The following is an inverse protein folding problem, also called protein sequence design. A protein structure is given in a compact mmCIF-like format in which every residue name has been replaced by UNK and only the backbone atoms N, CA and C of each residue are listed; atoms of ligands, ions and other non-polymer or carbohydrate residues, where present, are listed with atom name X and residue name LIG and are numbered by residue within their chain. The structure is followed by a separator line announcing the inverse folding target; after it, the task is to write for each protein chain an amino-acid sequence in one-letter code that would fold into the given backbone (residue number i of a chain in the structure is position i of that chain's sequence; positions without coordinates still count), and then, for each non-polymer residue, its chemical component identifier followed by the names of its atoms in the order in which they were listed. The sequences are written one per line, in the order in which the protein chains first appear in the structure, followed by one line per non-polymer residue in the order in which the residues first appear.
data_IF_198135435150
#
_entry.id   IF_198135435150
#
_cell.length_a   1.000
_cell.length_b   1.000
_cell.length_c   1.000
_cell.angle_alpha   90.00
_cell.angle_beta   90.00
_cell.angle_gamma   90.00
#
_symmetry.space_group_name_H-M   'P 1'
#
loop_
_entity.id
_entity.type
_entity.pdbx_description
1 polymer ?
#
# COMPACT_ATOMS: atom_id res chain seq x y z
N UNK A 1 -10.87 16.75 3.14
CA UNK A 1 -10.12 15.36 3.43
C UNK A 1 -10.30 14.76 4.52
N UNK A 2 -10.62 13.38 4.47
CA UNK A 2 -11.10 12.61 6.12
C UNK A 2 -9.99 11.92 6.50
N UNK A 3 -10.15 12.13 8.12
CA UNK A 3 -9.17 11.88 8.88
C UNK A 3 -9.49 10.49 9.97
N UNK A 4 -8.98 9.33 9.87
CA UNK A 4 -9.47 8.37 10.46
C UNK A 4 -8.12 7.85 12.04
N UNK A 5 -8.26 6.97 12.98
CA UNK A 5 -7.54 6.55 13.57
C UNK A 5 -6.78 5.63 13.10
N UNK A 6 -5.18 5.34 13.27
CA UNK A 6 -4.99 4.52 12.80
C UNK A 6 -4.24 2.81 13.41
N UNK A 7 -5.49 2.34 13.58
CA UNK A 7 -5.73 1.14 13.82
C UNK A 7 -5.66 1.04 15.64
N UNK A 8 -4.71 0.31 16.64
CA UNK A 8 -4.76 0.50 18.01
C UNK A 8 -3.63 1.56 18.15
N UNK A 9 -3.08 2.48 17.56
CA UNK A 9 -2.18 3.75 17.70
C UNK A 9 -2.76 4.91 17.68
N UNK A 10 -2.21 5.59 18.33
CA UNK A 10 -3.24 7.20 18.59
C UNK A 10 -2.89 7.96 17.34
N UNK A 11 -1.98 7.16 16.20
CA UNK A 11 -1.71 8.42 15.14
C UNK A 11 -3.14 8.64 14.63
N UNK A 12 -3.41 9.66 13.66
CA UNK A 12 -4.35 10.00 12.88
C UNK A 12 -3.76 10.40 11.40
N UNK A 13 -4.92 9.71 10.90
CA UNK A 13 -3.84 9.50 9.33
C UNK A 13 -4.75 10.02 8.34
N UNK A 14 -5.30 10.52 7.18
CA UNK A 14 -5.78 10.98 6.48
C UNK A 14 -6.40 9.24 5.49
N UNK A 15 -7.38 9.24 5.03
CA UNK A 15 -8.07 8.45 4.28
C UNK A 15 -7.52 7.92 2.85
N UNK A 16 -6.88 8.97 3.01
CA UNK A 16 -6.13 8.60 1.46
C UNK A 16 -4.26 8.62 1.85
N UNK A 17 -3.48 8.14 1.30
CA UNK A 17 -1.99 8.15 1.61
C UNK A 17 -1.27 8.07 0.45
N UNK A 18 -0.64 8.90 0.16
CA UNK A 18 0.47 9.23 -0.88
C UNK A 18 1.66 8.40 -0.86
N UNK A 19 1.48 6.99 -1.47
CA UNK A 19 2.52 6.07 -2.00
C UNK A 19 3.78 7.02 -2.51
N UNK A 20 5.41 7.00 -2.24
CA UNK A 20 6.30 7.38 -2.73
C UNK A 20 6.96 6.41 -3.31
N UNK A 21 6.48 4.94 -4.10
CA UNK A 21 7.08 4.90 -4.59
C UNK A 21 7.60 5.06 -6.42
N UNK A 22 6.95 5.92 -6.53
CA UNK A 22 7.48 6.30 -8.29
C UNK A 22 8.54 7.67 -7.68
N UNK A 23 8.66 7.88 -6.73
CA UNK A 23 9.54 8.91 -6.32
C UNK A 23 11.26 8.00 -6.07
N UNK A 24 12.36 9.11 -6.31
CA UNK A 24 13.32 8.17 -6.21
C UNK A 24 13.92 8.72 -7.69
N UNK A 25 15.76 7.95 -7.65
CA UNK A 25 16.33 8.11 -8.45
C UNK A 25 16.19 6.94 -9.68
N UNK A 26 15.93 7.67 -10.93
CA UNK A 26 14.97 6.10 -12.03
C UNK A 26 16.54 5.39 -12.36
N UNK A 27 18.00 5.72 -12.15
CA UNK A 27 18.63 4.13 -12.43
C UNK A 27 19.39 3.59 -10.84
N UNK A 28 18.22 3.68 -9.88
CA UNK A 28 19.30 3.46 -8.53
C UNK A 28 17.70 2.22 -8.39
N UNK A 29 17.72 0.79 -7.75
CA UNK A 29 16.39 -0.30 -7.83
C UNK A 29 15.62 -1.02 -8.91
N UNK A 30 15.23 -0.79 -9.15
CA UNK A 30 14.21 -1.75 -10.08
C UNK A 30 13.43 -1.32 -10.41
N UNK A 31 13.29 0.27 -10.38
CA UNK A 31 11.82 1.49 -11.04
C UNK A 31 12.75 2.02 -11.56
N UNK A 32 13.19 1.99 -12.85
CA UNK A 32 13.86 2.95 -14.15
C UNK A 32 12.73 3.68 -14.07
N UNK A 33 10.98 3.88 -13.98
CA UNK A 33 9.99 4.87 -14.78
C UNK A 33 9.90 6.06 -13.23
N UNK A 34 10.78 5.85 -12.72
CA UNK A 34 10.44 7.10 -10.87
C UNK A 34 10.70 8.49 -11.45
N UNK A 35 9.93 9.19 -10.57
CA UNK A 35 10.32 10.60 -10.78
C UNK A 35 11.42 11.02 -10.19
N UNK A 36 12.42 11.95 -10.56
CA UNK A 36 13.05 12.84 -10.26
C UNK A 36 12.76 13.65 -8.40
N UNK A 37 13.80 14.24 -7.78
CA UNK A 37 13.36 14.91 -7.42
C UNK A 37 12.52 16.32 -7.13
N UNK A 38 12.93 17.10 -7.88
CA UNK A 38 12.11 18.25 -8.67
C UNK A 38 10.42 17.54 -8.74
N UNK A 39 10.07 16.95 -9.46
CA UNK A 39 8.78 16.69 -10.02
C UNK A 39 7.96 15.93 -8.46
N UNK A 40 8.70 15.17 -8.00
CA UNK A 40 8.32 14.33 -6.45
C UNK A 40 7.75 15.27 -5.90
N UNK A 41 8.86 16.23 -5.21
CA UNK A 41 8.43 17.97 -4.58
C UNK A 41 6.78 17.77 -4.85
N UNK A 42 6.60 18.43 -6.33
CA UNK A 42 5.40 18.80 -6.56
C UNK A 42 4.40 18.17 -6.03
N UNK A 43 3.71 16.37 -6.40
CA UNK A 43 3.19 15.73 -5.82
C UNK A 43 3.23 15.95 -4.16
N UNK A 44 3.92 15.96 -3.85
CA UNK A 44 3.69 15.88 -2.36
C UNK A 44 3.79 17.54 -1.73
N UNK A 45 3.69 18.41 -1.97
CA UNK A 45 3.18 19.58 -2.11
C UNK A 45 1.77 19.60 -2.22
N UNK A 46 1.43 19.54 -3.48
CA UNK A 46 -0.01 19.49 -3.61
C UNK A 46 -0.83 18.55 -2.99
N UNK A 47 -0.27 17.11 -2.27
CA UNK A 47 -0.84 16.27 -1.58
C UNK A 47 -1.20 17.01 0.08
N UNK A 48 0.33 17.70 0.46
CA UNK A 48 0.17 18.20 1.90
C UNK A 48 -1.34 19.66 1.83
N UNK A 49 -1.14 19.96 0.44
CA UNK A 49 -2.12 21.33 0.49
C UNK A 49 -3.98 21.07 0.10
N UNK A 50 -4.26 19.38 -0.19
CA UNK A 50 -5.20 19.13 -0.34
C UNK A 50 -5.24 18.19 0.86
N UNK A 51 -4.82 18.19 1.89
CA UNK A 51 -4.86 17.57 3.24
C UNK A 51 -4.57 16.36 3.76
N UNK A 52 -3.97 15.89 2.64
CA UNK A 52 -3.19 14.33 3.13
C UNK A 52 -1.87 14.50 3.65
N UNK A 53 -2.17 13.69 4.87
CA UNK A 53 -1.29 14.03 6.33
C UNK A 53 -0.54 12.54 6.20
N UNK A 54 -0.86 11.36 5.31
CA UNK A 54 -0.03 10.11 5.76
C UNK A 54 0.69 10.12 4.02
N UNK A 55 2.10 9.54 4.41
CA UNK A 55 3.29 9.35 3.06
C UNK A 55 4.07 8.18 3.21
N UNK A 56 3.80 6.82 2.37
CA UNK A 56 4.37 5.80 2.44
C UNK A 56 5.56 5.79 1.71
N UNK A 57 6.72 5.43 2.35
CA UNK A 57 8.02 4.83 1.27
C UNK A 57 8.47 3.89 1.62
N UNK A 58 9.55 3.06 1.42
CA UNK A 58 9.91 2.25 2.14
C UNK A 58 12.04 2.24 1.49
N UNK A 59 12.79 1.37 2.47
CA UNK A 59 13.84 1.24 2.55
C UNK A 59 14.52 0.83 0.89
N UNK A 60 14.09 -0.02 0.20
CA UNK A 60 14.43 -0.42 -1.21
C UNK A 60 13.56 0.31 -2.44
N UNK A 61 12.78 0.91 -1.81
CA UNK A 61 12.03 2.15 -3.27
C UNK A 61 13.80 3.14 -3.80
N UNK A 62 13.97 2.83 -4.73
CA UNK A 62 15.03 3.12 -5.60
C UNK A 62 16.24 3.43 -4.18
N UNK A 63 16.15 2.49 -3.96
CA UNK A 63 17.90 1.95 -3.03
C UNK A 63 17.59 3.28 -2.23
N UNK A 64 16.63 3.57 -1.41
CA UNK A 64 16.51 4.77 -0.64
C UNK A 64 16.46 6.11 -1.05
N UNK A 65 16.46 6.00 -1.87
CA UNK A 65 16.60 7.76 -2.45
C UNK A 65 15.26 8.03 -2.25
N UNK A 66 13.61 7.47 -2.72
CA UNK A 66 12.62 7.64 -2.30
C UNK A 66 12.43 8.02 -0.53
N UNK A 67 13.01 7.63 0.48
CA UNK A 67 13.07 8.31 1.59
C UNK A 67 13.89 9.66 1.64
N UNK A 68 15.15 10.03 0.85
CA UNK A 68 15.58 10.71 1.32
C UNK A 68 14.29 11.86 0.45
N UNK A 69 14.02 12.15 -0.74
CA UNK A 69 13.08 12.48 -1.24
C UNK A 69 12.13 13.17 -0.81
N UNK A 70 11.38 12.00 0.29
CA UNK A 70 10.56 12.13 0.92
C UNK A 70 10.85 13.04 2.55
N UNK A 71 12.15 12.79 3.12
CA UNK A 71 12.46 13.52 3.82
C UNK A 71 12.58 15.19 4.05
N UNK A 72 13.35 15.00 2.52
CA UNK A 72 14.06 16.97 2.20
C UNK A 72 12.41 17.49 2.16
N UNK A 73 11.18 16.85 1.11
CA UNK A 73 10.21 17.60 0.99
C UNK A 73 9.36 17.88 2.23
N UNK A 74 9.39 16.65 3.12
CA UNK A 74 8.67 17.20 4.32
C UNK A 74 8.94 17.75 5.42
N UNK A 75 10.14 18.13 5.26
CA UNK A 75 10.51 19.08 6.02
C UNK A 75 10.71 20.58 5.48
N UNK A 76 10.59 20.79 4.43
CA UNK A 76 10.72 21.84 3.76
C UNK A 76 8.95 22.95 3.60
N UNK A 77 8.34 21.77 3.90
CA UNK A 77 6.70 22.06 3.58
C UNK A 77 5.67 21.66 4.25
N UNK A 78 6.38 20.52 5.14
CA UNK A 78 5.28 20.95 6.59
C UNK A 78 6.02 20.37 8.02
N UNK A 79 5.26 20.68 8.95
CA UNK A 79 5.60 20.23 10.52
C UNK A 79 5.79 19.01 10.68
N UNK A 80 6.46 18.85 11.46
CA UNK A 80 6.79 17.09 11.65
C UNK A 80 5.85 16.57 12.11
N UNK A 81 5.04 16.95 13.10
CA UNK A 81 4.14 16.41 14.29
C UNK A 81 2.88 16.36 13.68
N UNK A 82 2.41 17.52 12.26
CA UNK A 82 1.26 17.70 11.43
C UNK A 82 1.33 16.18 10.54
N UNK A 83 2.56 15.53 10.28
CA UNK A 83 2.32 14.41 9.54
C UNK A 83 2.90 13.03 10.02
N UNK A 84 2.64 12.00 9.14
CA UNK A 84 2.53 10.39 9.31
C UNK A 84 3.36 9.68 8.51
N UNK A 85 4.78 9.66 8.73
CA UNK A 85 5.61 9.13 7.80
C UNK A 85 5.77 7.37 7.87
N UNK A 86 5.24 6.62 7.06
CA UNK A 86 5.62 5.09 7.39
C UNK A 86 6.57 5.17 6.32
N UNK A 87 7.47 4.04 6.34
CA UNK A 87 8.91 3.58 5.69
C UNK A 87 8.59 1.94 6.13
N UNK A 88 9.81 0.90 4.79
CA UNK A 88 9.32 -0.30 5.33
C UNK A 88 10.78 -1.16 5.70
N UNK A 89 10.65 -2.09 6.03
CA UNK A 89 12.15 -3.23 6.14
C UNK A 89 11.52 -4.52 5.41
N UNK A 90 12.85 -5.23 4.66
CA UNK A 90 12.99 -6.32 4.45
C UNK A 90 13.83 -6.75 3.12
N UNK A 91 13.84 -5.91 2.31
CA UNK A 91 14.23 -5.87 0.70
C UNK A 91 16.08 -5.28 1.28
N UNK A 92 16.56 -6.03 0.20
CA UNK A 92 17.86 -6.29 0.18
C UNK A 92 18.64 -4.85 -0.56
N UNK A 93 19.35 -4.21 0.88
CA UNK A 93 20.01 -2.48 0.24
C UNK A 93 21.22 -2.76 -0.04
N UNK A 94 21.98 -3.39 0.29
CA UNK A 94 23.29 -4.09 -0.20
C UNK A 94 23.94 -5.45 -0.37
N UNK A 95 25.28 -5.54 -0.91
CA UNK A 95 25.50 -6.79 -0.89
C UNK A 95 26.16 -6.99 0.78
N UNK A 96 25.90 -8.31 0.54
CA UNK A 96 26.21 -8.60 2.09
C UNK A 96 24.81 -9.76 2.51
N UNK A 97 25.39 -11.06 3.57
CA UNK A 97 24.03 -12.06 3.90
C UNK A 97 23.27 -11.32 4.59
N UNK A 98 23.78 -10.71 6.11
CA UNK A 98 23.05 -9.98 6.46
C UNK A 98 22.07 -8.41 5.86
N UNK A 99 22.30 -8.31 4.80
CA UNK A 99 22.00 -6.96 4.31
C UNK A 99 20.03 -6.79 3.71
N UNK A 100 19.28 -7.64 4.29
CA UNK A 100 17.93 -8.15 4.16
C UNK A 100 17.47 -8.80 4.90
N UNK A 101 15.94 -8.94 4.77
CA UNK A 101 14.68 -9.69 5.52
C UNK A 101 14.56 -8.61 7.37
N UNK A 102 14.39 -10.26 7.97
CA UNK A 102 13.38 -9.58 9.03
C UNK A 102 14.43 -10.22 10.53
N UNK A 103 15.45 -10.46 10.43
CA UNK A 103 16.37 -10.31 11.63
C UNK A 103 16.40 -9.85 12.78
N UNK A 104 16.46 -9.41 14.33
CA UNK A 104 16.65 -8.53 14.53
C UNK A 104 17.71 -7.51 14.07
N UNK A 105 18.68 -8.11 14.13
CA UNK A 105 20.42 -7.46 13.42
C UNK A 105 19.67 -6.34 12.23
N UNK A 106 18.97 -7.24 11.02
CA UNK A 106 18.27 -6.95 10.03
C UNK A 106 17.44 -5.29 10.08
N UNK A 107 16.62 -5.52 11.04
CA UNK A 107 15.73 -4.20 11.36
C UNK A 107 16.47 -3.33 12.15
N UNK A 108 17.46 -4.07 13.52
CA UNK A 108 18.10 -2.71 14.20
C UNK A 108 18.81 -1.37 13.14
N UNK A 109 19.63 -2.32 12.34
CA UNK A 109 20.74 -1.28 11.20
C UNK A 109 20.05 -0.96 10.28
N UNK A 110 18.60 -1.31 9.47
CA UNK A 110 18.06 -0.37 8.41
C UNK A 110 16.86 0.90 9.11
N UNK A 111 16.46 0.29 10.68
CA UNK A 111 16.00 1.54 11.14
C UNK A 111 16.35 2.95 10.88
N UNK A 112 18.09 2.60 11.47
CA UNK A 112 19.31 3.53 11.47
C UNK A 112 19.59 4.27 10.25
N UNK A 113 19.68 3.20 9.06
CA UNK A 113 19.75 3.99 7.78
C UNK A 113 18.66 4.11 7.38
N UNK A 114 17.45 4.34 7.37
CA UNK A 114 16.38 5.05 6.96
C UNK A 114 16.05 6.40 7.73
N UNK A 115 16.24 6.26 9.34
CA UNK A 115 16.65 7.50 9.90
C UNK A 115 17.21 8.49 9.27
N UNK A 116 18.51 8.15 8.27
CA UNK A 116 19.43 9.25 8.28
C UNK A 116 19.00 10.09 7.07
N UNK A 117 18.52 8.92 6.08
CA UNK A 117 18.00 8.81 4.59
C UNK A 117 16.46 10.01 4.66
N UNK A 118 15.71 9.73 5.48
CA UNK A 118 14.78 10.59 5.67
C UNK A 118 14.93 11.97 6.13
N UNK A 119 15.86 11.90 6.92
CA UNK A 119 16.64 13.25 7.85
C UNK A 119 15.85 13.35 8.86
N UNK A 120 15.43 12.46 9.39
CA UNK A 120 14.35 12.62 10.82
C UNK A 120 14.40 11.48 12.03
N UNK A 121 14.18 12.51 13.59
CA UNK A 121 14.29 11.26 14.67
C UNK A 121 13.93 10.41 14.85
N UNK A 122 12.79 10.36 14.18
CA UNK A 122 11.39 9.27 14.48
C UNK A 122 10.75 8.43 13.47
N UNK A 123 10.56 7.68 12.92
CA UNK A 123 9.52 7.15 11.98
C UNK A 123 8.50 6.90 12.82
N UNK A 124 6.95 7.32 11.91
CA UNK A 124 6.05 6.95 12.84
C UNK A 124 5.26 5.71 12.61
N UNK A 125 4.98 5.24 11.19
CA UNK A 125 4.68 4.01 11.22
C UNK A 125 6.30 2.66 10.53
N UNK A 126 6.22 2.04 11.40
CA UNK A 126 7.89 0.98 10.66
C UNK A 126 7.14 -0.10 10.07
N UNK A 127 7.40 -0.95 9.17
CA UNK A 127 6.63 -2.04 8.43
C UNK A 127 7.42 -3.24 8.05
N UNK A 128 7.17 -4.12 8.71
CA UNK A 128 7.70 -5.13 8.17
C UNK A 128 6.96 -5.91 6.31
N UNK A 129 8.36 -5.12 5.34
CA UNK A 129 7.52 -5.36 3.75
C UNK A 129 6.63 -6.60 3.32
N UNK A 130 7.61 -7.72 3.90
CA UNK A 130 6.70 -9.30 3.76
C UNK A 130 7.59 -10.02 4.97
N UNK A 131 6.72 -10.78 4.85
CA UNK A 131 7.05 -11.88 5.68
C UNK A 131 8.39 -12.54 5.29
N UNK A 132 8.94 -13.25 6.25
CA UNK A 132 10.27 -13.98 6.48
C UNK A 132 9.78 -15.04 6.87
N UNK A 133 10.26 -16.39 6.37
CA UNK A 133 9.78 -17.43 6.35
C UNK A 133 11.23 -17.86 7.49
N UNK A 134 12.36 -17.62 7.33
CA UNK A 134 13.69 -17.67 7.74
C UNK A 134 13.84 -17.02 9.21
N UNK A 135 12.91 -16.25 10.09
CA UNK A 135 13.14 -15.48 10.51
C UNK A 135 12.14 -15.76 11.81
N UNK A 136 11.86 -16.50 12.96
CA UNK A 136 10.79 -16.22 14.06
C UNK A 136 9.86 -14.91 14.04
N UNK A 137 9.03 -14.65 14.23
CA UNK A 137 8.35 -13.49 14.24
C UNK A 137 8.71 -12.78 15.84
N UNK A 138 8.86 -13.94 16.76
CA UNK A 138 8.89 -13.46 17.75
C UNK A 138 10.52 -12.51 17.68
N UNK A 139 11.50 -12.71 17.15
CA UNK A 139 12.42 -12.28 17.05
C UNK A 139 12.66 -10.81 16.13
N UNK A 140 11.46 -10.70 15.53
CA UNK A 140 10.91 -9.96 14.73
C UNK A 140 10.54 -8.64 15.53
N UNK A 141 9.61 -9.46 16.51
CA UNK A 141 8.77 -8.65 17.24
C UNK A 141 9.73 -8.09 18.42
N UNK A 142 10.50 -8.73 18.90
CA UNK A 142 11.27 -7.89 19.93
C UNK A 142 12.35 -6.93 19.70
N UNK A 143 12.72 -7.08 18.48
CA UNK A 143 13.20 -5.65 17.89
C UNK A 143 12.55 -4.23 17.61
N UNK A 144 11.50 -4.77 17.18
CA UNK A 144 10.55 -3.80 17.36
C UNK A 144 10.05 -3.11 18.25
N UNK A 145 9.90 -3.70 19.25
CA UNK A 145 9.63 -3.20 20.67
C UNK A 145 10.49 -2.47 21.41
N UNK A 146 12.15 -2.59 21.01
CA UNK A 146 13.12 -2.13 21.49
C UNK A 146 13.07 -0.70 20.85
N UNK A 147 12.66 -0.72 19.53
CA UNK A 147 12.69 0.38 19.07
C UNK A 147 11.68 1.40 19.08
N UNK A 148 10.63 1.56 19.97
CA UNK A 148 9.56 1.95 20.32
C UNK A 148 10.16 2.35 21.67
N UNK A 149 10.72 1.54 22.16
CA UNK A 149 11.19 1.80 23.71
C UNK A 149 12.44 2.99 23.63
N UNK A 150 13.13 2.98 22.29
CA UNK A 150 14.39 4.03 21.71
C UNK A 150 14.02 4.91 21.56
N UNK A 151 12.54 5.15 21.07
CA UNK A 151 11.97 6.63 20.28
C UNK A 151 12.25 6.48 19.30
N UNK A 152 12.80 5.41 17.81
CA UNK A 152 13.03 5.40 17.36
C UNK A 152 11.86 5.40 16.03
N UNK A 153 10.48 4.60 16.46
CA UNK A 153 9.48 4.30 15.67
C UNK A 153 8.04 4.53 16.86
N UNK A 154 7.37 5.48 16.48
CA UNK A 154 5.53 5.47 16.83
C UNK A 154 5.30 3.85 17.02
N UNK A 155 4.40 3.82 15.80
CA UNK A 155 3.75 2.79 16.00
C UNK A 155 4.87 1.60 14.80
N UNK A 156 4.44 0.40 14.51
CA UNK A 156 5.06 -0.64 13.48
C UNK A 156 3.81 -1.71 12.98
N UNK A 157 4.23 -1.85 12.30
CA UNK A 157 3.02 -2.86 11.40
C UNK A 157 3.67 -3.76 10.39
N UNK A 158 3.00 -4.55 9.42
CA UNK A 158 2.92 -5.88 7.91
C UNK A 158 2.68 -5.41 6.84
N UNK A 159 3.27 -6.08 5.90
CA UNK A 159 2.39 -5.75 4.79
C UNK A 159 2.42 -6.86 4.57
N UNK A 160 1.41 -7.54 3.58
CA UNK A 160 1.70 -8.62 2.54
C UNK A 160 1.45 -10.01 3.29
N UNK A 161 0.81 -9.73 4.66
CA UNK A 161 1.18 -10.67 5.65
C UNK A 161 -0.19 -11.80 5.47
N UNK A 162 -0.14 -13.13 5.35
CA UNK A 162 -1.28 -13.72 5.54
C UNK A 162 -1.88 -13.75 7.14
N UNK A 163 -3.28 -13.90 7.13
CA UNK A 163 -4.29 -13.57 8.60
C UNK A 163 -4.08 -14.63 9.73
N UNK A 164 -2.72 -15.85 9.17
CA UNK A 164 -2.41 -16.98 10.50
C UNK A 164 -1.46 -16.45 11.04
N UNK A 165 -0.43 -15.94 9.89
CA UNK A 165 0.86 -15.35 10.70
C UNK A 165 0.38 -13.96 11.40
N UNK A 166 -0.18 -13.43 11.31
CA UNK A 166 -1.23 -12.16 12.36
C UNK A 166 -1.72 -12.65 13.56
N UNK A 167 -2.20 -13.66 13.74
CA UNK A 167 -3.10 -14.21 14.59
C UNK A 167 -1.90 -15.08 15.18
N UNK A 168 -0.51 -15.90 14.74
CA UNK A 168 0.40 -16.07 15.38
C UNK A 168 1.37 -14.93 16.06
N UNK A 169 1.42 -13.73 15.42
CA UNK A 169 2.54 -12.81 16.25
C UNK A 169 1.39 -11.68 17.18
N UNK A 170 0.01 -11.61 17.03
CA UNK A 170 -0.83 -10.90 18.05
C UNK A 170 -0.73 -12.36 19.21
N UNK A 171 -0.40 -13.49 19.14
CA UNK A 171 -0.67 -14.53 20.21
C UNK A 171 0.67 -14.36 20.81
N UNK A 172 1.84 -13.97 20.38
CA UNK A 172 3.52 -14.16 20.85
C UNK A 172 3.75 -12.57 21.44
N UNK A 173 2.72 -11.87 20.64
CA UNK A 173 3.18 -10.47 20.97
C UNK A 173 2.27 -10.57 22.57
N UNK A 174 1.25 -11.14 22.77
CA UNK A 174 0.48 -11.57 24.41
C UNK A 174 1.38 -12.57 25.30
N UNK A 175 1.72 -13.18 24.72
CA UNK A 175 2.75 -14.21 25.93
C UNK A 175 4.03 -13.33 26.17
N UNK A 176 4.43 -12.85 25.64
CA UNK A 176 5.66 -11.78 26.04
C UNK A 176 5.75 -10.30 26.28
N UNK A 177 4.80 -10.44 26.39
CA UNK A 177 3.92 -8.58 26.52
C UNK A 177 4.53 -7.28 25.70
N UNK A 178 4.70 -7.87 24.66
CA UNK A 178 5.35 -7.18 23.56
C UNK A 178 4.10 -6.07 22.83
N UNK A 179 4.07 -4.79 22.24
CA UNK A 179 3.62 -4.22 21.76
C UNK A 179 2.84 -4.74 20.34
N UNK A 180 1.60 -5.29 20.12
CA UNK A 180 1.06 -5.65 18.83
C UNK A 180 1.50 -4.89 17.69
N UNK A 181 1.34 -5.54 16.80
CA UNK A 181 1.20 -4.93 15.15
C UNK A 181 0.48 -3.87 15.35
N UNK A 182 0.11 -2.51 14.78
CA UNK A 182 -0.57 -1.51 14.47
C UNK A 182 -1.53 -1.75 13.22
N UNK A 183 -0.90 -1.78 12.18
CA UNK A 183 -1.53 -1.98 11.17
C UNK A 183 -1.00 -3.39 10.09
N UNK A 184 -1.59 -3.50 9.07
CA UNK A 184 -1.49 -4.40 7.75
C UNK A 184 -1.46 -3.75 6.92
N UNK A 185 -0.91 -4.03 5.95
CA UNK A 185 -0.75 -3.60 4.36
C UNK A 185 -0.90 -4.23 3.26
N UNK A 186 -2.08 -4.61 2.85
CA UNK A 186 -2.30 -5.56 1.96
C UNK A 186 -2.85 -5.25 0.28
N UNK A 187 -2.67 -5.94 -0.72
CA UNK A 187 -3.32 -5.19 -2.32
C UNK A 187 -4.88 -5.49 -1.78
N UNK A 188 -5.43 -4.32 -2.31
CA UNK A 188 -6.87 -4.43 -2.21
C UNK A 188 -7.56 -3.10 -3.79
N UNK A 189 -8.66 -3.70 -4.10
CA UNK A 189 -9.25 -3.35 -5.07
C UNK A 189 -10.84 -4.02 -5.65
N UNK A 190 -11.54 -3.27 -6.72
CA UNK A 190 -12.79 -3.94 -6.72
C UNK A 190 -12.07 -5.40 -7.56
N UNK A 191 -10.88 -5.42 -8.20
CA UNK A 191 -10.58 -6.54 -8.77
C UNK A 191 -9.52 -7.35 -7.69
N UNK A 192 -9.22 -7.05 -6.60
CA UNK A 192 -8.55 -7.73 -6.08
C UNK A 192 -9.28 -8.35 -4.33
N UNK A 193 -9.82 -9.01 -4.29
CA UNK A 193 -11.01 -8.91 -3.09
C UNK A 193 -10.59 -10.21 -2.07
N UNK A 194 -9.59 -10.85 -2.44
CA UNK A 194 -9.72 -11.99 -1.54
C UNK A 194 -9.26 -12.12 -0.10
N UNK A 195 -8.80 -10.37 0.09
CA UNK A 195 -8.53 -9.71 2.07
C UNK A 195 -9.87 -10.22 2.82
N UNK A 196 -11.21 -9.90 1.87
CA UNK A 196 -12.41 -10.00 2.58
C UNK A 196 -12.55 -10.97 3.44
N UNK A 197 -12.21 -12.39 2.71
CA UNK A 197 -12.60 -13.88 3.42
C UNK A 197 -12.00 -13.90 4.86
N UNK A 198 -10.63 -13.39 4.91
CA UNK A 198 -9.91 -14.16 6.31
C UNK A 198 -8.84 -12.36 7.41
N UNK A 199 -8.16 -11.99 5.83
CA UNK A 199 -7.16 -11.33 6.53
C UNK A 199 -7.92 -9.26 7.20
N UNK A 200 -9.12 -8.74 6.35
CA UNK A 200 -9.86 -8.14 6.54
C UNK A 200 -10.67 -8.24 8.60
N UNK A 201 -11.23 -9.53 8.41
CA UNK A 201 -11.82 -9.50 9.45
C UNK A 201 -11.03 -9.94 10.67
N UNK A 202 -10.35 -10.68 10.31
CA UNK A 202 -8.75 -10.60 11.35
C UNK A 202 -8.02 -9.33 11.86
N UNK A 203 -7.97 -8.18 10.75
CA UNK A 203 -7.15 -6.78 11.32
C UNK A 203 -8.24 -6.39 12.05
N UNK A 204 -9.37 -6.03 12.13
CA UNK A 204 -10.63 -5.89 12.94
C UNK A 204 -10.99 -6.27 14.06
N UNK A 205 -10.30 -7.60 14.17
CA UNK A 205 -10.41 -8.38 15.41
C UNK A 205 -9.54 -8.28 16.12
N UNK A 206 -8.22 -7.77 15.90
CA UNK A 206 -6.99 -7.28 16.80
C UNK A 206 -6.95 -5.76 16.72
N UNK A 207 -7.86 -4.72 15.96
CA UNK A 207 -8.19 -3.62 16.00
C UNK A 207 -6.62 -2.74 15.27
N UNK A 208 -6.07 -4.17 14.04
CA UNK A 208 -5.17 -3.33 13.22
C UNK A 208 -6.27 -2.31 12.17
N UNK A 209 -5.11 -1.27 11.67
CA UNK A 209 -5.22 -0.33 10.57
C UNK A 209 -5.40 -1.29 9.25
N UNK A 210 -5.87 -0.72 8.37
CA UNK A 210 -5.20 -1.46 7.24
C UNK A 210 -5.38 -0.44 6.04
N UNK A 211 -4.16 -0.79 5.39
CA UNK A 211 -3.36 0.29 4.51
C UNK A 211 -3.51 -0.58 3.33
N UNK A 212 -4.27 -0.06 2.50
CA UNK A 212 -4.47 -0.87 1.30
C UNK A 212 -3.99 -0.36 -0.28
N UNK A 213 -2.84 -1.34 -0.23
CA UNK A 213 -2.29 -0.71 -2.46
C UNK A 213 -2.90 -1.50 -3.29
N UNK A 214 -1.92 -0.32 -4.30
CA UNK A 214 -3.19 -0.97 -5.50
C UNK A 214 -4.80 -0.60 -5.66
N UNK A 215 -5.05 0.38 -5.03
CA UNK A 215 -6.61 0.72 -5.05
C UNK A 215 -7.29 0.63 -6.52
N UNK A 216 -6.65 1.01 -7.50
CA UNK A 216 -7.09 1.24 -9.14
C UNK A 216 -6.47 -0.05 -9.71
N UNK A 217 -5.46 -1.21 -9.09
CA UNK A 217 -5.57 -2.10 -9.75
C UNK A 217 -4.41 -1.66 -10.55
N UNK A 218 -3.24 -1.82 -10.32
CA UNK A 218 -2.32 -0.90 -11.09
C UNK A 218 -2.38 -0.36 -12.44
N UNK A 219 -3.48 0.22 -12.54
CA UNK A 219 -4.38 1.45 -13.70
C UNK A 219 -5.38 0.50 -14.36
N UNK A 220 -5.71 -0.48 -14.03
CA UNK A 220 -7.21 -1.07 -14.82
C UNK A 220 -8.21 0.12 -14.57
N UNK A 221 -8.82 0.49 -13.30
CA UNK A 221 -9.35 1.07 -13.01
C UNK A 221 -8.89 2.64 -12.97
N UNK A 222 -8.13 3.18 -13.82
CA UNK A 222 -8.10 4.48 -14.19
C UNK A 222 -9.21 4.69 -14.82
N UNK A 223 -9.79 4.17 -15.90
CA UNK A 223 -10.53 4.27 -16.81
C UNK A 223 -10.01 4.83 -18.42
N UNK A 224 -8.36 4.35 -18.00
CA UNK A 224 -7.66 4.88 -19.64
C UNK A 224 -7.41 3.55 -20.56
N UNK A 225 -8.08 2.47 -19.97
CA UNK A 225 -7.63 0.77 -20.51
C UNK A 225 -8.91 0.82 -20.51
N UNK A 226 -9.29 1.16 -21.61
CA UNK A 226 -10.98 1.02 -22.42
C UNK A 226 -10.40 -0.37 -23.64
N UNK A 227 -12.05 -0.39 -23.98
CA UNK A 227 -11.73 -1.32 -25.75
C UNK A 227 -11.09 -0.22 -26.98
N UNK A 228 -12.16 0.58 -26.51
CA UNK A 228 -12.14 1.81 -27.91
C UNK A 228 -11.52 2.99 -27.74
N UNK A 229 -10.37 3.25 -26.32
CA UNK A 229 -9.15 4.24 -26.17
C UNK A 229 -8.31 4.26 -26.72
N UNK A 230 -8.28 5.00 -27.53
CA UNK A 230 -6.72 6.08 -27.84
C UNK A 230 -5.40 5.26 -27.33
N UNK A 231 -5.68 5.61 -25.84
CA UNK A 231 -4.61 5.66 -25.23
C UNK A 231 -4.35 4.23 -24.22
N UNK A 232 -5.11 3.22 -24.37
CA UNK A 232 -5.03 2.16 -24.19
C UNK A 232 -3.23 1.15 -24.39
N UNK A 233 -2.70 1.70 -25.01
CA UNK A 233 -1.24 1.37 -25.17
C UNK A 233 -0.22 2.41 -24.51
N UNK A 234 -0.48 3.11 -24.03
CA UNK A 234 0.41 4.04 -23.14
C UNK A 234 0.37 3.93 -21.89
N UNK A 235 1.45 4.49 -21.51
CA UNK A 235 1.86 4.81 -19.77
C UNK A 235 2.01 3.29 -19.09
N UNK A 236 1.76 3.24 -18.19
CA UNK A 236 1.59 1.47 -18.09
C UNK A 236 1.49 0.15 -18.93
N UNK A 237 0.75 0.23 -20.00
CA UNK A 237 0.63 -0.23 -20.88
C UNK A 237 1.97 -0.77 -21.65
N UNK A 238 2.49 0.54 -22.11
CA UNK A 238 3.95 0.46 -22.72
C UNK A 238 5.33 0.16 -22.23
N UNK A 239 4.83 -0.19 -20.43
CA UNK A 239 6.07 -0.67 -19.91
C UNK A 239 5.48 -2.06 -19.03
N UNK A 240 4.48 -2.24 -19.20
CA UNK A 240 4.06 -3.75 -18.86
C UNK A 240 3.18 -4.23 -19.52
N UNK A 241 3.71 -4.88 -21.57
CA UNK A 241 2.20 -5.03 -21.80
C UNK A 241 2.14 -6.29 -22.00
N UNK A 242 2.38 -7.45 -21.34
CA UNK A 242 1.91 -8.09 -20.92
C UNK A 242 0.85 -8.29 -19.81
N UNK A 243 0.65 -7.25 -18.88
CA UNK A 243 0.03 -7.17 -17.72
C UNK A 243 -1.87 -6.68 -18.52
N UNK A 244 -1.69 -5.84 -20.02
CA UNK A 244 -2.41 -5.64 -20.40
C UNK A 244 -2.60 -6.28 -21.94
N UNK A 245 -2.07 -6.66 -22.32
CA UNK A 245 -2.26 -7.81 -23.43
C UNK A 245 -4.11 -8.70 -23.19
N UNK A 246 -4.93 -7.98 -23.60
CA UNK A 246 -6.00 -8.88 -24.25
C UNK A 246 -6.21 -10.00 -24.92
N UNK A 247 -5.01 -10.45 -24.81
CA UNK A 247 -5.07 -12.01 -25.66
C UNK A 247 -5.09 -13.11 -24.80
N UNK A 248 -4.82 -12.52 -23.21
CA UNK A 248 -4.43 -13.08 -22.60
C UNK A 248 -6.40 -12.89 -21.44
N UNK A 249 -7.05 -14.20 -21.35
CA UNK A 249 -8.45 -14.41 -20.76
C UNK A 249 -8.87 -13.35 -19.58
N UNK A 250 -8.20 -13.29 -18.62
CA UNK A 250 -7.84 -12.70 -17.24
C UNK A 250 -7.98 -10.95 -18.00
N UNK A 251 -6.84 -11.07 -18.74
CA UNK A 251 -7.30 -9.21 -19.02
C UNK A 251 -8.29 -8.71 -19.90
N UNK A 252 -8.82 -9.42 -21.14
CA UNK A 252 -9.80 -9.22 -21.26
C UNK A 252 -11.19 -9.91 -20.55
N UNK A 253 -11.19 -10.52 -19.78
CA UNK A 253 -12.44 -9.88 -18.60
C UNK A 253 -12.43 -8.62 -17.69
N UNK A 254 -11.02 -8.19 -17.29
CA UNK A 254 -10.81 -6.89 -16.92
C UNK A 254 -11.46 -5.68 -17.65
N UNK A 255 -10.87 -6.36 -19.27
CA UNK A 255 -11.46 -4.73 -19.80
C UNK A 255 -13.18 -4.80 -19.81
N UNK A 256 -13.58 -5.81 -20.09
CA UNK A 256 -15.53 -5.99 -19.85
C UNK A 256 -15.50 -5.39 -18.85
N UNK A 257 -15.48 -5.50 -17.41
CA UNK A 257 -15.71 -5.26 -16.03
C UNK A 257 -15.58 -4.20 -15.94
N UNK A 258 -14.05 -3.20 -16.52
CA UNK A 258 -14.12 -1.82 -16.77
C UNK A 258 -15.19 -0.94 -17.90
N UNK A 259 -15.52 -1.37 -18.66
CA UNK A 259 -16.62 -1.07 -19.30
C UNK A 259 -18.01 -0.75 -18.30
N UNK A 260 -18.09 -1.90 -17.82
CA UNK A 260 -19.33 -1.99 -16.78
C UNK A 260 -19.39 -0.92 -15.33
N UNK A 261 -18.41 -0.86 -14.93
CA UNK A 261 -17.92 0.04 -14.48
C UNK A 261 -17.97 1.17 -14.64
N UNK A 262 -17.74 1.72 -15.53
CA UNK A 262 -17.38 2.82 -16.26
C UNK A 262 -19.25 3.09 -16.59
N UNK A 263 -19.97 2.34 -16.41
CA UNK A 263 -21.41 3.23 -16.30
C UNK A 263 -21.60 3.05 -15.07
N UNK A 264 -21.60 2.08 -14.50
CA UNK A 264 -21.88 2.71 -13.18
C UNK A 264 -21.54 4.36 -12.51
N UNK A 265 -19.72 4.29 -12.91
CA UNK A 265 -18.93 5.58 -12.36
C UNK A 265 -20.11 6.98 -13.06
N UNK A 266 -20.50 6.86 -14.03
CA UNK A 266 -20.49 8.09 -15.07
C UNK A 266 -22.44 8.21 -14.50
N UNK A 267 -23.15 7.60 -14.21
CA UNK A 267 -24.06 7.66 -13.58
C UNK A 267 -24.27 8.15 -11.69
N UNK A 268 -23.17 7.30 -11.03
CA UNK A 268 -22.70 8.38 -9.77
C UNK A 268 -22.18 10.00 -9.72
N UNK A 269 -21.92 9.81 -11.32
CA UNK A 269 -21.00 11.33 -11.64
C UNK A 269 -19.97 11.50 -10.97
N UNK A 270 -19.08 10.15 -11.23
CA UNK A 270 -17.83 10.17 -10.85
C UNK A 270 -16.64 9.78 -12.04
N UNK A 271 -15.80 9.84 -11.95
CA UNK A 271 -14.60 9.00 -12.80
C UNK A 271 -14.47 7.92 -12.37
N UNK A 272 -13.97 6.59 -13.25
CA UNK A 272 -13.70 5.36 -12.88
C UNK A 272 -12.40 5.35 -11.88
N UNK A 273 -11.56 6.10 -11.82
CA UNK A 273 -10.73 5.91 -10.48
C UNK A 273 -11.35 6.41 -9.11
N UNK A 274 -12.06 7.68 -9.63
CA UNK A 274 -13.22 8.14 -8.36
C UNK A 274 -13.75 6.81 -7.54
N UNK A 275 -14.63 6.40 -8.41
CA UNK A 275 -15.18 5.11 -8.03
C UNK A 275 -14.68 4.00 -7.28
N UNK A 276 -13.71 3.44 -8.22
CA UNK A 276 -13.02 2.81 -7.52
C UNK A 276 -12.84 2.79 -6.27
N UNK A 277 -11.62 3.97 -6.04
CA UNK A 277 -11.00 4.36 -4.82
C UNK A 277 -12.08 5.04 -3.68
N UNK A 278 -13.19 4.97 -3.71
CA UNK A 278 -14.39 5.72 -3.19
C UNK A 278 -14.70 4.62 -2.69
N UNK A 279 -14.72 3.47 -3.43
CA UNK A 279 -15.39 1.94 -2.89
C UNK A 279 -14.69 1.51 -2.30
N UNK A 280 -13.22 1.35 -2.20
CA UNK A 280 -12.28 1.14 -1.39
C UNK A 280 -12.56 1.28 0.08
N UNK A 281 -12.51 2.70 0.16
CA UNK A 281 -12.63 3.58 1.17
C UNK A 281 -14.30 3.22 2.35
N UNK A 282 -14.71 2.80 0.99
CA UNK A 282 -16.59 2.77 1.53
C UNK A 282 -16.15 1.64 3.01
N UNK A 283 -15.40 0.35 2.35
CA UNK A 283 -15.40 -0.91 3.23
C UNK A 283 -14.53 -0.40 4.67
N UNK A 284 -15.55 -0.95 5.85
CA UNK A 284 -15.56 -0.57 7.09
C UNK A 284 -14.01 -1.29 8.17
N UNK A 285 -13.59 -2.18 6.99
CA UNK A 285 -12.52 -3.08 7.25
C UNK A 285 -11.10 -1.75 6.96
N UNK A 286 -11.20 -0.74 6.12
CA UNK A 286 -10.19 -0.38 5.45
C UNK A 286 -9.81 1.57 6.15
N UNK A 287 -8.45 1.63 6.67
CA UNK A 287 -7.80 2.69 7.29
C UNK A 287 -7.80 3.70 6.38
N UNK A 288 -7.06 3.37 5.29
CA UNK A 288 -6.77 4.09 4.49
C UNK A 288 -5.80 3.43 3.01
N UNK A 289 -6.16 4.14 1.82
CA UNK A 289 -5.92 3.89 0.32
C UNK A 289 -4.34 4.69 -0.23
N UNK A 290 -3.61 3.94 -0.13
CA UNK A 290 -2.41 4.28 -0.99
C UNK A 290 -2.36 4.39 -2.36
N UNK A 291 -2.22 5.61 -2.34
CA UNK A 291 -2.09 5.77 -4.09
C UNK A 291 -1.01 6.05 -4.75
N UNK A 292 -0.74 5.89 -6.03
CA UNK A 292 0.79 6.13 -6.35
C UNK A 292 0.88 6.84 -7.66
N UNK A 293 0.38 8.33 -7.98
CA UNK A 293 0.34 8.93 -9.00
C UNK A 293 1.64 9.19 -9.79
N UNK A 294 1.63 9.40 -10.81
CA UNK A 294 3.20 9.59 -11.63
C UNK A 294 2.91 10.57 -12.66
N UNK A 295 1.60 11.30 -13.10
CA UNK A 295 1.33 12.69 -13.38
C UNK A 295 0.46 13.21 -12.64
N UNK A 296 0.48 14.76 -12.69
CA UNK A 296 -0.16 15.17 -11.74
C UNK A 296 -1.82 15.11 -11.77
N UNK A 297 -2.33 15.21 -12.96
CA UNK A 297 -3.65 14.67 -13.39
C UNK A 297 -4.14 13.61 -12.69
N UNK A 298 -2.86 12.83 -12.68
CA UNK A 298 -3.84 10.97 -11.69
C UNK A 298 -4.47 11.27 -10.88
N UNK A 299 -3.19 12.18 -9.55
CA UNK A 299 -3.14 12.85 -8.22
C UNK A 299 -4.97 13.95 -8.29
N UNK A 300 -4.97 14.51 -8.96
CA UNK A 300 -6.51 15.86 -8.79
C UNK A 300 -7.25 14.95 -9.32
N UNK A 301 -7.22 13.91 -10.00
CA UNK A 301 -8.49 13.20 -10.16
C UNK A 301 -9.08 12.74 -9.55
N UNK A 302 -8.24 11.71 -8.01
CA UNK A 302 -8.39 10.75 -7.01
C UNK A 302 -8.75 11.55 -5.54
N UNK A 303 -8.33 12.92 -5.62
CA UNK A 303 -8.42 13.83 -4.71
C UNK A 303 -10.12 14.36 -4.44
N UNK A 304 -10.47 13.86 -3.59
CA UNK A 304 -11.83 14.14 -2.81
C UNK A 304 -12.94 12.81 -3.08
N UNK A 305 -11.82 11.94 -3.65
CA UNK A 305 -12.90 9.99 -3.48
C UNK A 305 -13.53 9.35 -2.38
N UNK A 306 -12.69 10.43 -1.10
CA UNK A 306 -12.96 9.78 0.25
C UNK A 306 -14.11 10.98 0.56
N UNK A 307 -14.46 11.78 -0.23
CA UNK A 307 -16.20 12.30 -0.01
C UNK A 307 -17.02 11.89 -0.83
N UNK A 308 -16.70 10.70 -1.94
CA UNK A 308 -17.98 10.52 -3.05
C UNK A 308 -18.36 9.28 -1.78
N UNK A 309 -20.14 9.63 -1.46
CA UNK A 309 -21.35 8.87 -1.23
C UNK A 309 -21.74 7.58 -2.19
N UNK A 310 -21.47 6.21 -1.97
CA UNK A 310 -21.95 5.33 -3.14
C UNK A 310 -23.51 4.37 -1.86
N UNK A 311 -24.46 4.24 -2.92
CA UNK A 311 -25.42 3.93 -2.26
C UNK A 311 -25.31 2.30 -2.32
N UNK A 312 -26.38 1.75 -1.12
CA UNK A 312 -26.47 0.38 -1.32
C UNK A 312 -26.61 -0.34 -2.83
N UNK A 313 -27.17 0.12 -3.44
CA UNK A 313 -27.58 -0.26 -5.02
C UNK A 313 -26.67 -0.05 -5.88
N UNK A 314 -25.65 0.47 -5.54
CA UNK A 314 -24.37 0.67 -6.47
C UNK A 314 -23.15 -0.43 -6.03
N UNK A 315 -23.10 -0.80 -4.25
CA UNK A 315 -22.35 -1.22 -4.08
C UNK A 315 -22.87 -2.63 -4.64
N UNK A 316 -24.17 -2.93 -4.43
CA UNK A 316 -24.39 -4.28 -5.00
C UNK A 316 -24.36 -4.57 -6.35
N UNK A 317 -24.31 -3.31 -7.27
CA UNK A 317 -24.49 -3.61 -8.26
C UNK A 317 -22.27 -4.35 -9.17
N UNK A 318 -21.24 -3.48 -7.98
CA UNK A 318 -20.37 -3.72 -7.93
C UNK A 318 -20.04 -5.28 -7.63
N UNK A 319 -20.57 -5.80 -6.16
CA UNK A 319 -20.37 -6.87 -6.13
C UNK A 319 -21.38 -8.18 -7.17
N UNK A 320 -22.28 -7.69 -7.38
CA UNK A 320 -22.86 -8.86 -8.85
C UNK A 320 -21.45 -8.45 -10.17
N UNK A 321 -20.65 -8.03 -10.26
CA UNK A 321 -19.83 -7.77 -11.52
C UNK A 321 -18.18 -8.27 -10.70
N UNK A 322 -18.16 -7.95 -9.58
CA UNK A 322 -16.79 -9.25 -8.58
C UNK A 322 -17.68 -9.34 -7.55
N UNK A 323 -17.32 -10.62 -7.50
CA UNK A 323 -18.12 -11.12 -5.87
C UNK A 323 -16.96 -11.31 -4.83
N UNK A 324 -17.57 -10.28 -3.74
CA UNK A 324 -16.64 -10.55 -2.88
C UNK A 324 -16.05 -11.45 -2.21
N UNK A 325 -15.37 -10.98 -1.41
CA UNK A 325 -13.73 -12.74 -1.63
C UNK A 325 -13.15 -13.29 -2.62
N UNK A 326 -13.54 -12.25 -3.76
CA UNK A 326 -12.71 -13.16 -4.75
C UNK A 326 -11.11 -12.20 -5.83
N UNK A 327 -10.65 -12.68 -6.56
CA UNK A 327 -9.80 -12.21 -7.29
C UNK A 327 -9.80 -12.62 -8.74
N UNK A 328 -9.73 -11.38 -9.73
CA UNK A 328 -9.82 -11.50 -11.06
C UNK A 328 -9.09 -12.29 -11.65
N UNK A 329 -7.29 -12.01 -11.24
CA UNK A 329 -6.38 -12.58 -11.65
C UNK A 329 -5.92 -12.63 -10.51
N UNK A 330 -5.82 -14.62 -9.91
CA UNK A 330 -4.94 -14.85 -9.03
C UNK A 330 -3.71 -14.40 -8.42
N UNK A 331 -2.91 -14.15 -9.29
CA UNK A 331 -1.25 -13.80 -9.19
C UNK A 331 -1.00 -12.15 -8.50
N UNK A 332 -2.30 -11.61 -8.48
CA UNK A 332 -2.74 -10.32 -7.97
C UNK A 332 -2.69 -10.22 -6.64
N UNK A 333 -3.33 -11.30 -6.15
CA UNK A 333 -3.33 -11.57 -4.82
C UNK A 333 -1.76 -11.21 -3.90
N UNK A 334 -0.73 -11.73 -4.80
CA UNK A 334 0.43 -11.38 -4.09
C UNK A 334 1.05 -12.29 -2.84
N UNK A 335 0.52 -13.21 -2.94
CA UNK A 335 0.33 -13.86 -1.47
C UNK A 335 -0.17 -15.43 -1.95
N UNK A 336 0.63 -16.41 -2.06
CA UNK A 336 0.27 -17.46 -2.30
C UNK A 336 0.77 -18.66 -1.05
N UNK A 337 -0.46 -19.24 -0.48
CA UNK A 337 -0.22 -20.38 0.42
C UNK A 337 1.12 -21.12 -0.08
N UNK A 338 2.02 -21.30 1.16
CA UNK A 338 2.74 -22.25 0.85
C UNK A 338 2.69 -23.84 0.66
N UNK A 339 1.34 -24.15 1.19
CA UNK A 339 0.88 -25.18 0.76
C UNK A 339 -0.06 -25.77 -0.92
N UNK A 340 -0.36 -24.78 -1.14
CA UNK A 340 -0.61 -24.88 -2.68
C UNK A 340 0.46 -25.62 -3.89
N UNK A 341 1.88 -25.05 -3.23
CA UNK A 341 3.28 -25.16 -3.92
C UNK A 341 2.84 -26.66 -4.52
N UNK A 342 3.96 -27.10 -5.58
CA UNK A 342 3.64 -27.95 -5.91
C UNK A 342 4.99 -29.22 -4.95
N UNK A 343 5.82 -28.73 -4.70
CA UNK A 343 7.05 -29.28 -3.66
C UNK A 343 6.52 -29.60 -2.66
N UNK A 344 5.41 -28.82 -2.12
CA UNK A 344 5.06 -28.65 -0.64
C UNK A 344 3.81 -30.07 -0.86
N UNK A 345 2.91 -29.78 -2.26
CA UNK A 345 1.87 -31.15 -2.26
C UNK A 345 2.13 -32.50 -2.26
N UNK A 346 3.40 -32.82 -2.46
CA UNK A 346 3.96 -34.19 -3.06
C UNK A 346 5.03 -34.41 -2.02
#
# INVERSE_FOLDING_TARGET
MKYVKLGNSGLEVSKICLGCMSFGESGMGTHAWTLNEETSRQFMKKSLDAGINFFDTANVYSLGTSEEFVGRALRDYALRDEVVVATKVHGTMRKGRNAAGLSRKAIMTEVDHSLRRLGMDYIDLYQLHRHDPNVPIEESLSALNDLVHQGKIRAFGTSTFPAEHLMEAAWVASDHRYIPFSTEQPPYSIFVRWIERDLLPTCQKLNMGTLVWSPLNGGWLSGVYRANAAQRNEGRAQRAPARFDVSDPANLKKMNLVEELVLIADEVGVTLAQLSLAWVLHHPGVTSAIIGPRIMEHLTTVLGADQVVLSSAVLDRIDALVAPGTTVTPDEARWETPALRAENRR
#
